data_IF_352547983231
#
_entry.id   IF_352547983231
#
_cell.length_a   1.000
_cell.length_b   1.000
_cell.length_c   1.000
_cell.angle_alpha   90.00
_cell.angle_beta   90.00
_cell.angle_gamma   90.00
#
_symmetry.space_group_name_H-M   'P 1'
#
loop_
_entity.id
_entity.type
_entity.pdbx_description
1 polymer ?
#
# COMPACT_ATOMS: atom_id res chain seq x y z
N UNK A 1 8.53 12.58 28.47
CA UNK A 1 7.75 13.67 27.80
C UNK A 1 7.49 13.78 26.33
N UNK A 2 7.08 14.82 26.16
CA UNK A 2 5.58 15.10 24.66
C UNK A 2 6.34 16.02 24.21
N UNK A 3 6.25 15.88 22.84
CA UNK A 3 6.96 16.48 21.68
C UNK A 3 5.64 17.28 20.62
N UNK A 4 5.32 18.15 20.92
CA UNK A 4 4.32 18.21 19.07
C UNK A 4 5.13 18.67 18.00
N UNK A 5 5.03 18.03 16.82
CA UNK A 5 5.34 17.99 15.60
C UNK A 5 4.84 18.78 14.76
N UNK A 6 3.99 19.59 15.02
CA UNK A 6 3.07 21.18 14.22
C UNK A 6 4.06 22.03 13.25
N UNK A 7 5.46 21.70 13.33
CA UNK A 7 6.58 22.73 13.22
C UNK A 7 7.43 21.38 12.84
N UNK A 8 7.64 20.05 12.37
CA UNK A 8 8.16 19.58 11.96
C UNK A 8 8.11 18.70 10.96
N UNK A 9 8.98 18.79 9.77
CA UNK A 9 8.58 18.25 8.57
C UNK A 9 8.71 16.19 8.94
N UNK A 10 8.03 15.29 7.78
CA UNK A 10 8.05 14.26 8.37
C UNK A 10 9.24 13.46 8.20
N UNK A 11 9.66 14.37 7.17
CA UNK A 11 11.14 13.87 6.46
C UNK A 11 12.44 14.10 7.56
N UNK A 12 12.29 15.31 8.72
CA UNK A 12 13.27 15.48 9.65
C UNK A 12 12.96 14.37 10.60
N UNK A 13 11.08 14.16 11.20
CA UNK A 13 10.68 13.28 12.41
C UNK A 13 11.42 11.76 12.08
N UNK A 14 11.65 11.38 10.69
CA UNK A 14 11.90 9.67 10.28
C UNK A 14 13.43 9.20 10.34
N UNK A 15 14.26 11.24 10.11
CA UNK A 15 15.77 10.74 9.89
C UNK A 15 16.38 10.28 11.52
N UNK A 16 15.72 10.90 12.16
CA UNK A 16 15.67 10.10 13.77
C UNK A 16 16.14 8.29 13.73
N UNK A 17 15.07 7.57 13.13
CA UNK A 17 14.39 6.42 12.79
C UNK A 17 15.32 5.38 11.62
N UNK A 18 15.02 6.16 10.47
CA UNK A 18 15.30 6.11 9.10
C UNK A 18 16.18 6.47 8.49
N UNK A 19 17.24 6.58 7.93
CA UNK A 19 18.30 7.51 6.56
C UNK A 19 18.64 6.80 5.25
N UNK A 20 17.95 7.07 4.24
CA UNK A 20 17.05 7.76 3.81
C UNK A 20 15.75 7.84 3.94
N UNK A 21 15.07 9.28 3.79
CA UNK A 21 13.72 8.97 4.02
C UNK A 21 13.51 9.11 2.83
N UNK A 22 12.50 8.53 2.98
CA UNK A 22 11.84 7.41 1.67
C UNK A 22 10.00 8.36 0.96
N UNK A 23 9.58 9.27 2.03
CA UNK A 23 8.36 9.84 2.30
C UNK A 23 8.11 11.07 2.27
N UNK A 24 7.94 12.24 2.04
CA UNK A 24 7.82 13.73 2.67
C UNK A 24 6.09 13.91 3.04
N UNK A 25 6.01 14.90 3.81
CA UNK A 25 4.76 15.00 4.30
C UNK A 25 5.22 16.65 5.44
N UNK A 26 3.95 17.10 5.44
CA UNK A 26 3.31 17.83 6.17
C UNK A 26 3.03 17.20 7.53
N UNK A 27 3.30 17.60 8.60
CA UNK A 27 3.41 16.89 9.89
C UNK A 27 2.23 17.65 10.77
N UNK A 28 1.86 16.81 11.57
CA UNK A 28 1.04 17.64 12.67
C UNK A 28 0.78 16.32 13.71
N UNK A 29 1.37 15.92 14.75
CA UNK A 29 0.97 15.00 16.07
C UNK A 29 2.00 15.50 17.32
N UNK A 30 2.04 14.29 17.52
CA UNK A 30 2.71 14.07 18.81
C UNK A 30 3.84 13.03 19.05
N UNK A 31 4.70 13.05 19.80
CA UNK A 31 5.68 12.08 19.77
C UNK A 31 5.69 11.99 21.48
N UNK A 32 5.73 11.11 22.11
CA UNK A 32 5.74 10.57 23.74
C UNK A 32 7.01 9.55 23.66
N UNK A 33 8.32 10.21 24.43
CA UNK A 33 8.90 9.33 25.24
C UNK A 33 9.03 9.19 26.67
N UNK A 34 8.92 7.96 26.84
CA UNK A 34 8.64 7.25 28.05
C UNK A 34 10.14 6.72 28.93
N UNK A 35 11.06 7.35 29.67
CA UNK A 35 12.20 7.05 30.11
C UNK A 35 12.09 5.84 31.33
N UNK A 36 10.91 5.85 31.88
CA UNK A 36 11.13 4.75 32.59
C UNK A 36 11.18 2.88 31.60
N UNK A 37 10.46 2.95 30.57
CA UNK A 37 10.12 1.80 29.74
C UNK A 37 11.00 2.08 28.55
N UNK A 38 11.81 3.66 28.48
CA UNK A 38 12.82 3.50 26.84
C UNK A 38 11.84 3.22 26.09
N UNK A 39 11.04 3.60 25.61
CA UNK A 39 9.63 4.06 24.90
C UNK A 39 9.39 4.97 24.20
N UNK A 40 9.13 4.87 22.85
CA UNK A 40 8.62 5.81 22.08
C UNK A 40 7.36 5.19 21.08
N UNK A 41 6.64 6.79 21.12
CA UNK A 41 5.61 6.49 20.40
C UNK A 41 4.65 7.64 19.95
N UNK A 42 4.67 7.55 18.31
CA UNK A 42 4.39 9.07 18.10
C UNK A 42 3.39 8.74 16.91
N UNK A 43 2.08 9.50 17.00
CA UNK A 43 0.93 10.02 15.77
C UNK A 43 0.73 10.71 15.82
N UNK A 44 0.80 10.38 14.37
CA UNK A 44 1.25 11.72 13.61
C UNK A 44 -0.37 11.71 12.30
N UNK A 45 -0.46 12.50 11.85
CA UNK A 45 -1.13 13.07 10.37
C UNK A 45 -0.61 13.72 9.79
N UNK A 46 -0.57 13.18 8.83
CA UNK A 46 0.54 13.70 7.21
C UNK A 46 -0.44 13.99 6.21
N UNK A 47 0.08 15.60 5.98
CA UNK A 47 -1.10 15.83 5.12
C UNK A 47 -0.08 16.69 3.59
N UNK A 48 -0.42 15.92 2.15
CA UNK A 48 0.07 16.08 0.55
C UNK A 48 1.41 15.26 0.89
N UNK A 49 1.19 13.84 1.31
CA UNK A 49 2.02 13.04 1.41
C UNK A 49 2.76 12.74 -0.03
N UNK A 50 3.62 12.19 -0.16
CA UNK A 50 4.35 12.40 -1.52
C UNK A 50 5.73 11.20 -1.26
N UNK A 51 6.19 9.80 -2.37
CA UNK A 51 6.91 9.31 -2.03
C UNK A 51 8.03 10.20 -2.84
N UNK A 52 9.20 9.73 -1.45
CA UNK A 52 10.66 10.19 -3.06
C UNK A 52 11.09 8.96 -3.43
N UNK A 53 11.93 9.50 -4.54
CA UNK A 53 12.72 8.53 -5.44
C UNK A 53 13.70 7.57 -4.19
N UNK A 54 13.06 6.21 -4.89
CA UNK A 54 14.08 4.86 -3.98
C UNK A 54 13.77 3.96 -4.94
N UNK A 55 15.04 2.78 -4.60
CA UNK A 55 14.94 1.68 -5.31
C UNK A 55 13.86 1.05 -5.35
N UNK A 56 12.95 1.38 -4.44
CA UNK A 56 11.68 0.36 -4.17
C UNK A 56 10.42 1.01 -5.00
N UNK A 57 10.43 2.54 -5.14
CA UNK A 57 9.69 3.15 -5.97
C UNK A 57 9.72 2.69 -7.63
N UNK A 58 11.22 2.48 -7.58
CA UNK A 58 11.58 2.35 -8.95
C UNK A 58 11.23 0.59 -9.51
N UNK A 59 11.31 -0.13 -8.47
CA UNK A 59 10.71 -1.56 -8.70
C UNK A 59 9.18 -1.75 -8.66
N UNK A 60 8.65 -0.79 -8.10
CA UNK A 60 6.90 -0.29 -8.46
C UNK A 60 6.75 -0.23 -9.37
N UNK A 61 6.95 0.67 -10.17
CA UNK A 61 6.91 1.18 -11.50
C UNK A 61 7.48 0.18 -12.52
N UNK A 62 8.47 -0.58 -12.69
CA UNK A 62 8.58 -1.07 -13.13
C UNK A 62 8.15 -2.90 -13.30
N UNK A 63 8.05 -3.28 -12.48
CA UNK A 63 7.06 -4.23 -12.15
C UNK A 63 5.86 -4.54 -11.92
N UNK A 64 4.60 -3.06 -11.65
CA UNK A 64 3.67 -2.71 -11.47
C UNK A 64 2.99 -1.79 -12.63
N UNK A 65 4.16 -0.81 -13.33
CA UNK A 65 3.32 0.15 -13.81
C UNK A 65 2.67 1.53 -13.16
N UNK A 66 2.61 1.69 -11.50
CA UNK A 66 2.24 2.06 -10.42
C UNK A 66 3.37 3.35 -10.42
N UNK A 67 3.09 4.83 -11.06
CA UNK A 67 4.04 6.10 -10.70
C UNK A 67 3.61 6.30 -9.20
N UNK A 68 4.48 5.84 -8.23
CA UNK A 68 4.06 6.29 -6.71
C UNK A 68 4.45 7.96 -6.60
N UNK A 69 5.62 8.36 -7.58
CA UNK A 69 5.95 9.69 -7.82
C UNK A 69 5.04 11.02 -8.19
N UNK A 70 4.17 10.58 -9.13
CA UNK A 70 2.83 11.17 -9.53
C UNK A 70 2.16 11.42 -8.41
N UNK A 71 2.09 10.25 -7.43
CA UNK A 71 0.73 10.47 -6.46
C UNK A 71 1.44 11.53 -5.32
N UNK A 72 0.27 12.62 -4.85
CA UNK A 72 0.03 13.11 -3.12
C UNK A 72 -1.15 12.42 -2.53
N UNK A 73 -0.79 12.08 -1.40
CA UNK A 73 -2.10 12.09 -0.47
C UNK A 73 -1.91 12.85 0.69
N UNK A 74 -3.56 13.50 0.88
CA UNK A 74 -4.08 14.72 1.10
C UNK A 74 -4.18 14.67 2.55
N UNK A 75 -4.98 13.18 2.83
CA UNK A 75 -4.99 12.95 4.07
C UNK A 75 -4.49 11.41 4.79
N UNK A 76 -3.51 11.31 5.58
CA UNK A 76 -2.96 10.36 5.90
C UNK A 76 -2.37 9.83 7.29
N UNK A 77 -2.52 9.03 7.95
CA UNK A 77 -2.17 8.41 9.39
C UNK A 77 -0.77 7.70 9.71
N UNK A 78 0.10 8.22 10.52
CA UNK A 78 1.31 7.08 10.99
C UNK A 78 1.07 7.22 12.75
N UNK A 79 0.86 5.86 12.76
CA UNK A 79 0.90 5.45 14.37
C UNK A 79 2.37 4.14 14.27
N UNK A 80 3.02 5.07 15.54
CA UNK A 80 4.24 4.39 15.61
C UNK A 80 4.64 3.97 16.99
N UNK A 81 5.71 2.84 17.31
CA UNK A 81 6.19 2.84 18.57
C UNK A 81 7.19 2.13 18.11
N UNK A 82 8.30 2.26 19.28
CA UNK A 82 9.89 2.30 19.11
C UNK A 82 9.98 1.58 20.66
N UNK A 83 10.34 0.65 20.93
CA UNK A 83 10.93 0.05 22.70
C UNK A 83 11.56 -1.46 21.92
N UNK A 84 13.06 -1.84 22.69
CA UNK A 84 13.69 -3.13 23.09
C UNK A 84 13.84 -3.08 21.46
N UNK A 85 14.19 -2.71 20.64
CA UNK A 85 14.60 -2.73 19.44
C UNK A 85 13.77 -3.22 18.40
N UNK A 86 12.62 -3.08 18.43
CA UNK A 86 11.48 -3.43 17.74
C UNK A 86 10.33 -1.85 17.43
N UNK A 87 10.67 -1.87 16.14
CA UNK A 87 9.59 -0.76 15.55
C UNK A 87 8.02 -1.30 14.95
N UNK A 88 7.48 -0.91 15.81
CA UNK A 88 6.15 -1.37 14.99
C UNK A 88 5.28 0.34 14.84
N UNK A 89 4.63 0.13 13.58
CA UNK A 89 4.15 0.84 12.63
C UNK A 89 2.62 0.46 12.06
N UNK A 90 1.92 1.30 11.65
CA UNK A 90 0.88 1.73 10.75
C UNK A 90 1.08 2.74 10.03
N UNK A 91 1.35 2.45 8.95
CA UNK A 91 1.17 4.01 7.67
C UNK A 91 -0.55 3.92 6.87
N UNK A 92 -1.24 4.79 7.07
CA UNK A 92 -2.09 4.88 5.84
C UNK A 92 -2.22 5.93 5.35
N UNK A 93 -2.05 6.11 3.63
CA UNK A 93 -1.81 7.16 2.87
C UNK A 93 -3.14 7.78 2.12
N UNK A 94 -3.89 8.55 1.96
CA UNK A 94 -4.88 8.33 1.23
C UNK A 94 -5.48 9.72 0.08
N UNK A 95 -5.65 9.31 -0.79
CA UNK A 95 -6.07 10.82 -1.29
C UNK A 95 -7.74 9.95 -2.00
N UNK A 96 -8.28 11.42 -2.57
CA UNK A 96 -9.92 10.83 -3.25
C UNK A 96 -10.01 9.49 -4.18
N UNK A 97 -9.07 9.36 -4.78
CA UNK A 97 -9.22 7.83 -5.45
C UNK A 97 -8.25 6.62 -5.50
N UNK A 98 -6.85 7.36 -4.68
CA UNK A 98 -5.55 6.24 -4.10
C UNK A 98 -5.29 6.25 -2.75
N UNK A 99 -5.00 4.24 -2.25
CA UNK A 99 -4.87 4.68 -1.39
C UNK A 99 -2.92 3.42 -1.13
N UNK A 100 -2.25 4.04 0.30
CA UNK A 100 -0.95 3.13 -0.14
C UNK A 100 -1.35 2.52 1.74
N UNK A 101 -1.65 1.36 2.29
CA UNK A 101 -1.79 1.01 3.28
C UNK A 101 -0.27 0.22 3.99
N UNK A 102 0.27 0.06 4.59
CA UNK A 102 1.00 -0.96 5.36
C UNK A 102 0.66 -0.69 6.90
N UNK A 103 0.29 -1.91 7.13
CA UNK A 103 0.26 -2.41 8.63
C UNK A 103 0.51 -3.44 9.03
N UNK A 104 0.91 -3.46 10.58
CA UNK A 104 1.37 -4.49 11.38
C UNK A 104 3.21 -4.10 11.17
N UNK A 105 3.84 -3.25 10.68
CA UNK A 105 4.86 -3.12 10.30
C UNK A 105 6.19 -3.34 11.63
N UNK A 106 6.23 -4.49 11.66
CA UNK A 106 7.38 -4.96 12.77
C UNK A 106 8.96 -4.77 11.99
N UNK A 107 9.51 -4.23 12.62
CA UNK A 107 11.22 -4.33 12.46
C UNK A 107 11.55 -4.18 13.72
N UNK A 108 12.47 -5.81 13.93
CA UNK A 108 13.32 -6.10 14.86
C UNK A 108 14.54 -5.39 14.13
N UNK A 109 15.16 -4.50 14.93
CA UNK A 109 16.33 -4.27 14.20
C UNK A 109 17.65 -4.19 14.83
N UNK A 110 17.84 -5.47 15.75
CA UNK A 110 19.14 -5.91 16.29
C UNK A 110 19.00 -6.77 15.17
N UNK A 111 17.82 -8.06 15.18
CA UNK A 111 17.58 -9.23 14.48
C UNK A 111 17.65 -8.89 12.28
N UNK A 112 17.75 -7.54 12.16
CA UNK A 112 17.17 -6.96 10.97
C UNK A 112 15.96 -7.50 10.32
N UNK A 113 14.91 -8.36 11.33
CA UNK A 113 14.04 -9.12 10.82
C UNK A 113 12.51 -8.04 10.15
N UNK A 114 11.65 -8.26 9.18
CA UNK A 114 11.02 -7.17 8.68
C UNK A 114 9.83 -8.00 8.29
N UNK A 115 8.87 -7.55 8.92
CA UNK A 115 7.39 -8.50 8.59
C UNK A 115 6.15 -6.85 8.08
N UNK A 116 5.75 -6.80 7.35
CA UNK A 116 4.37 -6.20 7.04
C UNK A 116 3.40 -6.49 6.65
N UNK A 117 1.79 -6.08 6.55
CA UNK A 117 1.21 -6.22 5.91
C UNK A 117 1.00 -5.52 4.55
N UNK A 118 0.40 -5.06 3.26
CA UNK A 118 0.67 -4.19 2.28
C UNK A 118 -0.84 -4.20 1.91
N UNK A 119 -1.58 -3.06 1.38
CA UNK A 119 -2.45 -3.12 0.38
C UNK A 119 -2.32 -1.58 -0.33
N UNK A 120 -2.42 -1.66 -1.75
CA UNK A 120 -2.10 -0.61 -2.40
C UNK A 120 -3.10 -0.35 -3.68
N UNK A 121 -4.20 0.74 -3.41
CA UNK A 121 -4.28 0.69 -5.11
C UNK A 121 -4.30 2.24 -5.47
N UNK A 122 -3.70 2.24 -7.06
CA UNK A 122 -3.06 3.38 -6.65
C UNK A 122 -3.18 3.28 -8.37
N UNK A 123 -3.80 4.25 -9.14
CA UNK A 123 -3.35 4.55 -10.56
C UNK A 123 -4.47 3.14 -10.92
N UNK A 124 -5.61 2.73 -10.73
CA UNK A 124 -6.58 2.07 -10.84
C UNK A 124 -5.57 0.36 -10.51
N UNK A 125 -4.41 0.37 -9.87
CA UNK A 125 -4.07 -1.01 -9.96
C UNK A 125 -4.24 -1.02 -8.19
N UNK A 126 -4.91 -2.69 -8.33
CA UNK A 126 -4.93 -2.98 -6.66
C UNK A 126 -3.61 -4.68 -6.35
N UNK A 127 -3.14 -4.11 -5.29
CA UNK A 127 -2.32 -5.17 -5.13
C UNK A 127 -2.43 -5.15 -3.26
N UNK A 128 -2.24 -6.42 -3.33
CA UNK A 128 -1.88 -6.47 -1.42
C UNK A 128 -1.02 -7.59 -1.04
N UNK A 129 -0.48 -7.75 0.38
CA UNK A 129 0.45 -8.97 0.44
C UNK A 129 0.72 -8.86 1.39
N UNK A 130 1.93 -9.69 1.68
CA UNK A 130 2.96 -9.16 2.87
C UNK A 130 4.26 -9.71 2.47
N UNK A 131 5.12 -8.76 3.19
CA UNK A 131 6.48 -8.52 3.05
C UNK A 131 7.02 -9.31 4.48
N UNK A 132 7.91 -10.01 3.93
CA UNK A 132 8.53 -10.63 5.53
C UNK A 132 10.00 -11.22 5.11
N UNK A 133 10.88 -10.90 6.29
CA UNK A 133 12.56 -12.00 6.24
C UNK A 133 12.95 -10.65 6.73
N UNK A 134 14.63 -10.66 5.94
CA UNK A 134 15.56 -9.85 6.74
C UNK A 134 15.24 -8.45 6.09
N UNK A 135 15.70 -7.05 6.41
CA UNK A 135 15.95 -5.69 5.54
C UNK A 135 17.11 -6.39 4.74
N UNK A 136 17.85 -6.57 4.77
CA UNK A 136 18.86 -7.04 3.40
C UNK A 136 18.16 -7.44 2.40
N UNK A 137 17.33 -8.78 2.60
CA UNK A 137 16.96 -9.86 1.79
C UNK A 137 15.16 -9.79 2.08
N UNK A 138 14.25 -8.68 1.93
CA UNK A 138 12.86 -9.44 2.15
C UNK A 138 12.22 -9.87 1.18
N UNK A 139 11.27 -11.03 1.41
CA UNK A 139 10.63 -11.23 0.79
C UNK A 139 9.12 -11.22 0.69
N UNK A 140 8.45 -11.06 -0.57
CA UNK A 140 7.17 -10.70 -0.99
C UNK A 140 6.58 -11.31 -0.94
N UNK A 141 5.20 -11.65 -0.60
CA UNK A 141 4.18 -13.05 -0.99
C UNK A 141 2.85 -11.68 -1.09
N UNK A 142 2.65 -12.09 -2.42
CA UNK A 142 1.61 -11.16 -3.42
C UNK A 142 -0.01 -11.75 -2.84
N UNK A 143 -1.02 -11.22 -2.87
CA UNK A 143 -2.12 -12.02 -2.73
C UNK A 143 -2.73 -11.71 -4.57
N UNK A 144 -2.63 -12.56 -5.16
CA UNK A 144 -2.84 -13.04 -7.07
C UNK A 144 -4.13 -12.99 -7.29
N UNK A 145 -5.24 -13.19 -6.61
CA UNK A 145 -6.69 -12.86 -6.35
C UNK A 145 -7.12 -11.86 -7.25
N UNK A 146 -6.19 -10.33 -6.53
CA UNK A 146 -6.95 -8.85 -6.35
C UNK A 146 -6.34 -8.63 -8.15
N UNK A 147 -4.75 -9.42 -8.08
CA UNK A 147 -3.89 -9.04 -9.17
C UNK A 147 -4.71 -9.78 -10.61
N UNK A 148 -5.21 -10.73 -10.63
CA UNK A 148 -5.84 -11.86 -11.93
C UNK A 148 -7.02 -10.68 -12.10
N UNK A 149 -8.30 -10.71 -11.11
CA UNK A 149 -9.64 -10.21 -10.93
C UNK A 149 -9.25 -8.27 -11.93
N UNK A 150 -8.20 -8.00 -11.41
CA UNK A 150 -8.28 -6.40 -12.26
C UNK A 150 -7.18 -7.01 -13.77
N UNK A 151 -6.73 -7.18 -14.01
CA UNK A 151 -6.45 -8.01 -15.50
C UNK A 151 -7.78 -8.85 -16.09
N UNK A 152 -8.36 -9.60 -15.23
CA UNK A 152 -9.77 -10.04 -16.10
C UNK A 152 -10.65 -8.59 -16.38
N UNK A 153 -10.60 -7.96 -15.49
CA UNK A 153 -11.58 -6.52 -15.82
C UNK A 153 -10.80 -5.91 -17.17
N UNK A 154 -10.30 -5.52 -16.86
CA UNK A 154 -9.84 -4.72 -17.90
C UNK A 154 -9.60 -5.56 -19.31
N UNK A 155 -9.15 -6.54 -19.50
CA UNK A 155 -9.50 -7.34 -20.47
C UNK A 155 -11.31 -7.34 -21.25
N UNK A 156 -12.35 -7.96 -20.18
CA UNK A 156 -13.51 -7.75 -20.31
C UNK A 156 -13.68 -6.37 -20.62
N UNK A 157 -13.31 -5.33 -20.04
CA UNK A 157 -13.84 -3.89 -20.25
C UNK A 157 -13.14 -3.46 -21.65
N UNK A 158 -12.01 -3.89 -22.44
CA UNK A 158 -11.38 -3.82 -23.77
C UNK A 158 -12.51 -4.15 -24.65
N UNK A 159 -13.01 -5.65 -24.69
CA UNK A 159 -13.95 -6.40 -24.95
C UNK A 159 -15.44 -6.18 -25.14
N UNK A 160 -16.20 -5.51 -23.79
CA UNK A 160 -17.30 -5.33 -24.13
C UNK A 160 -18.03 -4.24 -23.31
N UNK A 161 -16.63 -3.20 -23.31
CA UNK A 161 -16.78 -1.79 -22.54
C UNK A 161 -17.59 -1.37 -21.03
N UNK A 162 -16.71 -0.57 -20.72
CA UNK A 162 -16.97 -0.65 -19.03
C UNK A 162 -18.53 -0.71 -18.55
N UNK A 163 -19.22 0.50 -19.41
CA UNK A 163 -21.19 0.17 -19.13
C UNK A 163 -21.86 -0.77 -19.44
N UNK A 164 -21.61 -2.25 -19.97
CA UNK A 164 -22.02 -3.48 -20.69
C UNK A 164 -21.63 -4.35 -19.32
N UNK A 165 -20.30 -3.89 -19.08
CA UNK A 165 -19.68 -4.88 -17.65
C UNK A 165 -20.76 -4.42 -17.05
N UNK A 166 -20.53 -3.23 -16.40
CA UNK A 166 -21.70 -3.11 -14.56
C UNK A 166 -23.07 -3.33 -15.29
N UNK A 167 -23.47 -3.34 -15.87
CA UNK A 167 -24.81 -4.53 -16.31
C UNK A 167 -25.11 -5.83 -15.99
N UNK A 168 -23.94 -6.33 -16.60
CA UNK A 168 -23.95 -7.39 -16.46
C UNK A 168 -23.58 -8.35 -14.83
N UNK A 169 -23.48 -7.40 -14.19
CA UNK A 169 -22.33 -7.35 -13.04
C UNK A 169 -23.85 -7.39 -11.88
N UNK A 170 -24.66 -6.25 -12.17
CA UNK A 170 -25.77 -6.01 -11.87
C UNK A 170 -27.70 -6.71 -12.04
N UNK A 171 -26.83 -8.03 -13.39
CA UNK A 171 -27.72 -9.03 -12.94
C UNK A 171 -28.26 -9.80 -12.57
N UNK A 172 -29.34 -10.75 -11.87
CA UNK A 172 -29.63 -12.15 -11.16
C UNK A 172 -28.83 -12.51 -12.06
N UNK A 173 -27.98 -13.68 -11.69
CA UNK A 173 -27.01 -14.93 -12.04
C UNK A 173 -28.20 -15.82 -12.76
N UNK A 174 -29.39 -16.10 -12.33
CA UNK A 174 -30.20 -16.65 -12.56
C UNK A 174 -30.97 -17.00 -14.15
N UNK A 175 -30.38 -16.24 -15.04
CA UNK A 175 -30.84 -15.72 -15.92
C UNK A 175 -29.84 -15.73 -17.20
N UNK A 176 -28.66 -15.78 -16.79
CA UNK A 176 -27.36 -15.75 -17.84
C UNK A 176 -26.71 -17.01 -18.11
N UNK A 177 -27.00 -17.79 -16.89
CA UNK A 177 -25.99 -19.29 -16.98
C UNK A 177 -25.85 -20.24 -18.10
N UNK A 178 -26.81 -20.09 -19.14
CA UNK A 178 -26.84 -21.08 -20.27
C UNK A 178 -26.55 -20.57 -21.74
N UNK A 179 -26.30 -18.92 -21.64
CA UNK A 179 -25.71 -18.54 -23.00
C UNK A 179 -24.61 -18.06 -22.92
N UNK A 180 -23.89 -17.67 -21.88
CA UNK A 180 -23.18 -16.64 -21.20
C UNK A 180 -21.43 -17.73 -21.06
N UNK A 181 -21.89 -18.96 -20.59
CA UNK A 181 -20.89 -20.16 -20.24
C UNK A 181 -20.23 -20.47 -22.03
N UNK A 182 -20.64 -20.90 -22.49
CA UNK A 182 -20.40 -21.38 -24.26
C UNK A 182 -19.87 -20.38 -24.83
N UNK A 183 -20.11 -18.67 -24.49
CA UNK A 183 -18.92 -17.86 -25.50
C UNK A 183 -17.95 -17.12 -25.12
N UNK A 184 -18.46 -16.97 -23.47
CA UNK A 184 -16.84 -16.23 -23.08
C UNK A 184 -16.24 -16.69 -22.53
N UNK A 185 -16.81 -17.81 -21.87
CA UNK A 185 -15.56 -19.42 -21.71
C UNK A 185 -14.39 -19.88 -22.30
N UNK A 186 -14.71 -20.04 -23.88
CA UNK A 186 -14.68 -20.55 -25.03
C UNK A 186 -13.36 -19.62 -25.27
N UNK A 187 -13.83 -18.12 -25.12
CA UNK A 187 -12.58 -17.41 -25.94
C UNK A 187 -11.80 -17.40 -25.01
N UNK A 188 -12.08 -17.19 -23.88
CA UNK A 188 -10.91 -16.63 -22.90
C UNK A 188 -9.96 -18.01 -22.71
N UNK A 189 -10.29 -19.48 -22.73
CA UNK A 189 -9.68 -20.76 -22.93
C UNK A 189 -8.46 -20.79 -24.38
N UNK A 190 -9.48 -20.31 -25.54
CA UNK A 190 -8.54 -20.79 -26.36
C UNK A 190 -6.94 -19.38 -26.72
N UNK A 191 -7.17 -18.67 -25.98
CA UNK A 191 -6.17 -17.18 -25.90
C UNK A 191 -4.99 -17.68 -24.86
N UNK A 192 -5.13 -18.59 -24.06
CA UNK A 192 -4.64 -18.23 -22.95
C UNK A 192 -3.95 -19.44 -22.43
N UNK A 193 -4.45 -21.16 -23.28
CA UNK A 193 -4.19 -22.58 -23.45
C UNK A 193 -3.58 -23.06 -24.59
#
# INVERSE_FOLDING_TARGET
MSIDLSKVSFKDLMSIFVSPPRLDALTTGVIDYNFKTKKVIADARLRNAKFLYSPMVETIYQEASINLLKETFSDSNLSLSYAKNIFDANIELHNESNHVSIRNLKINTKSKIVNALFDVNVQNMALSGKVYGTLDAPKINLNMQKLVRHEMDKQLDSFVGEDNRKMMESMPMGDMSKDMASGVGGAFMEMFF
#
